data_IF_299766848621
#
_entry.id   IF_299766848621
#
_cell.length_a   1.000
_cell.length_b   1.000
_cell.length_c   1.000
_cell.angle_alpha   90.00
_cell.angle_beta   90.00
_cell.angle_gamma   90.00
#
_symmetry.space_group_name_H-M   'P 1'
#
loop_
_entity.id
_entity.type
_entity.pdbx_description
1 polymer ?
#
# COMPACT_ATOMS: atom_id res chain seq x y z
N UNK A 1 35.36 20.60 8.60
CA UNK A 1 34.31 19.91 9.49
C UNK A 1 33.96 20.78 10.89
N UNK A 2 33.60 22.21 11.48
CA UNK A 2 34.01 22.51 12.65
C UNK A 2 32.91 22.79 13.53
N UNK A 3 31.53 21.89 13.52
CA UNK A 3 30.70 21.89 13.74
C UNK A 3 30.46 20.33 14.02
N UNK A 4 30.13 19.83 15.52
CA UNK A 4 29.61 18.47 15.89
C UNK A 4 28.05 18.79 15.61
N UNK A 5 27.55 18.01 14.79
CA UNK A 5 25.81 17.43 14.67
C UNK A 5 25.30 17.07 16.04
N UNK A 6 24.70 17.79 16.82
CA UNK A 6 24.19 17.06 18.60
C UNK A 6 22.28 17.40 17.88
N UNK A 7 21.59 16.55 18.87
CA UNK A 7 20.15 16.56 18.80
C UNK A 7 19.63 16.07 17.73
N UNK A 8 19.58 15.06 17.03
CA UNK A 8 19.53 14.89 16.06
C UNK A 8 18.46 13.16 16.17
N UNK A 9 17.60 13.74 15.94
CA UNK A 9 16.84 12.01 16.29
C UNK A 9 16.70 11.44 15.45
N UNK A 10 17.01 10.21 16.45
CA UNK A 10 17.08 8.81 15.03
C UNK A 10 15.52 8.20 14.28
N UNK A 11 15.70 7.92 12.81
CA UNK A 11 14.27 8.21 12.43
C UNK A 11 13.26 6.83 12.62
N UNK A 12 11.96 7.06 12.81
CA UNK A 12 10.86 6.28 12.87
C UNK A 12 10.95 5.10 12.27
N UNK A 13 11.70 4.53 11.27
CA UNK A 13 12.04 3.65 10.28
C UNK A 13 12.60 2.31 11.45
N UNK A 14 11.92 1.11 11.09
CA UNK A 14 12.09 -0.11 11.57
C UNK A 14 11.59 -0.51 12.72
N UNK A 15 9.96 0.32 12.68
CA UNK A 15 9.30 0.10 13.54
C UNK A 15 7.72 -0.51 13.34
N UNK A 16 6.79 -0.95 13.78
CA UNK A 16 5.68 -1.23 13.49
C UNK A 16 4.34 -0.62 13.11
N UNK A 17 3.82 0.23 12.39
CA UNK A 17 2.75 1.22 12.61
C UNK A 17 1.50 0.30 12.81
N UNK A 18 1.49 -0.90 12.83
CA UNK A 18 -0.02 -1.60 13.43
C UNK A 18 0.16 -1.05 15.26
N UNK A 19 1.13 -1.87 15.91
CA UNK A 19 1.62 -2.20 16.96
C UNK A 19 1.65 -0.64 17.78
N UNK A 20 2.01 -0.07 16.85
CA UNK A 20 2.49 1.95 17.34
C UNK A 20 0.60 2.24 17.59
N UNK A 21 0.17 1.87 16.71
CA UNK A 21 -1.25 2.35 17.37
C UNK A 21 -2.31 1.45 17.60
N UNK A 22 -2.62 2.07 19.30
CA UNK A 22 -3.40 1.17 20.27
C UNK A 22 -5.01 1.09 19.45
N UNK A 23 -5.61 1.90 19.12
CA UNK A 23 -6.85 2.63 18.47
C UNK A 23 -7.19 1.36 17.54
N UNK A 24 -6.34 1.62 16.52
CA UNK A 24 -6.18 0.16 16.02
C UNK A 24 -6.32 -1.19 15.76
N UNK A 25 -5.42 -1.28 16.96
CA UNK A 25 -5.51 -2.73 17.76
C UNK A 25 -6.79 -2.71 18.47
N UNK A 26 -7.19 -1.86 18.66
CA UNK A 26 -8.71 -2.11 19.75
C UNK A 26 -9.78 -2.10 18.48
N UNK A 27 -9.56 -1.79 17.44
CA UNK A 27 -10.37 -1.63 16.07
C UNK A 27 -10.35 -3.43 15.78
N UNK A 28 -9.24 -3.96 15.85
CA UNK A 28 -9.21 -5.31 15.36
C UNK A 28 -9.44 -6.29 16.30
N UNK A 29 -9.45 -6.42 17.23
CA UNK A 29 -10.04 -7.04 18.47
C UNK A 29 -10.21 -8.43 17.89
N UNK A 30 -11.87 -8.17 17.43
CA UNK A 30 -12.70 -8.71 16.94
C UNK A 30 -12.12 -9.84 15.35
N UNK A 31 -11.00 -9.21 15.30
CA UNK A 31 -10.62 -10.07 13.91
C UNK A 31 -10.16 -11.42 14.02
N UNK A 32 -9.93 -11.78 13.26
CA UNK A 32 -9.87 -13.57 13.61
C UNK A 32 -7.90 -13.20 13.56
N UNK A 33 -7.73 -14.63 14.33
CA UNK A 33 -6.58 -14.69 14.22
C UNK A 33 -5.08 -14.32 13.23
N UNK A 34 -5.57 -15.28 11.83
CA UNK A 34 -4.94 -15.04 11.01
C UNK A 34 -4.72 -13.29 10.49
N UNK A 35 -5.98 -12.56 9.94
CA UNK A 35 -5.94 -11.35 10.40
C UNK A 35 -5.14 -10.48 10.23
N UNK A 36 -4.82 -10.19 12.35
CA UNK A 36 -4.24 -10.19 13.08
C UNK A 36 -2.96 -10.06 13.11
N UNK A 37 -2.67 -11.08 12.49
CA UNK A 37 -0.94 -12.00 11.96
C UNK A 37 -0.43 -10.89 11.12
N UNK A 38 -1.80 -11.10 10.18
CA UNK A 38 -1.47 -10.04 8.06
C UNK A 38 -0.96 -8.97 8.98
N UNK A 39 -2.01 -7.89 9.89
CA UNK A 39 -1.74 -6.74 10.25
C UNK A 39 -0.55 -6.25 10.55
N UNK A 40 -0.28 -7.11 11.39
CA UNK A 40 1.29 -7.04 12.42
C UNK A 40 2.37 -6.78 11.50
N UNK A 41 1.95 -7.98 9.87
CA UNK A 41 3.58 -8.26 9.15
C UNK A 41 3.39 -6.87 7.64
N UNK A 42 2.29 -6.44 8.07
CA UNK A 42 1.78 -5.04 6.94
C UNK A 42 2.29 -3.93 7.74
N UNK A 43 1.85 -3.91 9.43
CA UNK A 43 2.17 -2.70 10.09
C UNK A 43 3.92 -2.49 10.36
N UNK A 44 4.83 -3.97 10.04
CA UNK A 44 6.03 -3.86 9.81
C UNK A 44 6.68 -3.49 8.58
N UNK A 45 5.51 -3.76 7.56
CA UNK A 45 6.39 -3.78 5.98
C UNK A 45 6.39 -2.28 5.64
N UNK A 46 5.43 -1.68 6.69
CA UNK A 46 5.04 0.26 5.88
C UNK A 46 6.23 0.89 6.56
N UNK A 47 6.65 0.21 7.47
CA UNK A 47 7.70 1.35 8.37
C UNK A 47 9.42 0.57 7.73
N UNK A 48 9.80 -0.25 7.28
CA UNK A 48 11.09 -0.63 6.56
C UNK A 48 11.84 0.47 5.68
N UNK A 49 13.08 0.62 5.85
CA UNK A 49 13.65 1.80 4.94
C UNK A 49 13.47 1.02 3.93
N UNK A 50 13.29 -0.15 2.69
CA UNK A 50 13.10 -0.75 1.73
C UNK A 50 11.71 0.05 1.01
N UNK A 51 10.59 -0.42 1.82
CA UNK A 51 9.27 0.03 1.77
C UNK A 51 9.42 1.61 1.59
N UNK A 52 9.99 2.34 2.29
CA UNK A 52 9.88 3.95 2.33
C UNK A 52 10.50 4.40 0.73
N UNK A 53 11.74 4.39 1.17
CA UNK A 53 12.80 3.93 -0.30
C UNK A 53 11.60 3.51 -1.27
N UNK A 54 11.20 2.88 -1.79
CA UNK A 54 9.80 2.19 -2.54
C UNK A 54 9.18 3.49 -3.17
N UNK A 55 8.63 4.02 -1.59
CA UNK A 55 7.22 5.35 -1.39
C UNK A 55 7.94 6.39 -2.08
N UNK A 56 9.88 6.85 -1.59
CA UNK A 56 10.26 7.88 -1.74
C UNK A 56 9.81 7.85 -3.95
N UNK A 57 11.01 7.03 -4.46
CA UNK A 57 11.21 6.45 -5.80
C UNK A 57 9.72 7.18 -6.66
N UNK A 58 8.51 5.99 -5.99
CA UNK A 58 7.71 6.38 -6.93
C UNK A 58 7.36 7.85 -6.84
N UNK A 59 6.96 8.58 -6.08
CA UNK A 59 6.91 9.73 -6.44
C UNK A 59 7.70 11.37 -6.79
N UNK A 60 9.39 10.67 -6.41
CA UNK A 60 10.02 11.65 -6.70
C UNK A 60 10.53 11.06 -8.96
N UNK A 61 10.28 9.69 -8.58
CA UNK A 61 10.39 9.68 -10.41
C UNK A 61 8.60 8.89 -11.35
N UNK A 62 8.36 10.15 -11.36
CA UNK A 62 7.07 10.50 -11.95
C UNK A 62 6.48 9.54 -13.49
N UNK A 63 5.65 9.01 -13.48
CA UNK A 63 5.36 8.48 -14.76
C UNK A 63 5.33 8.91 -15.90
N UNK A 64 5.74 8.84 -17.22
CA UNK A 64 6.16 9.09 -18.41
C UNK A 64 5.49 8.63 -19.26
N UNK A 65 4.29 9.74 -20.11
CA UNK A 65 3.78 9.11 -21.31
C UNK A 65 4.71 9.46 -22.40
N UNK A 66 4.63 7.93 -23.28
CA UNK A 66 5.30 7.91 -24.48
C UNK A 66 3.88 7.82 -26.04
N UNK A 67 4.10 8.65 -26.15
CA UNK A 67 2.60 9.32 -27.21
C UNK A 67 3.12 8.01 -28.41
N UNK A 68 4.70 8.36 -28.65
CA UNK A 68 4.54 7.57 -29.87
C UNK A 68 6.26 6.74 -30.27
N UNK A 69 6.30 5.80 -30.27
CA UNK A 69 7.53 5.23 -30.70
C UNK A 69 8.71 5.87 -31.76
N UNK A 70 10.06 5.68 -31.85
CA UNK A 70 11.40 6.04 -32.04
C UNK A 70 11.16 6.25 -33.75
N UNK A 71 9.95 5.73 -34.45
CA UNK A 71 9.86 5.28 -36.10
C UNK A 71 8.66 6.52 -36.07
N UNK A 72 8.10 7.10 -34.88
CA UNK A 72 7.01 8.05 -35.72
C UNK A 72 5.48 7.63 -35.15
N UNK A 73 5.11 6.22 -35.21
CA UNK A 73 4.28 5.62 -35.30
C UNK A 73 3.45 5.60 -33.25
N UNK A 74 2.10 5.98 -33.36
CA UNK A 74 1.34 6.34 -31.87
C UNK A 74 2.01 4.86 -31.13
N UNK A 75 2.22 5.23 -30.12
CA UNK A 75 2.21 3.88 -28.34
C UNK A 75 1.06 4.14 -27.74
N UNK A 76 0.92 5.12 -27.19
CA UNK A 76 -0.37 5.20 -26.28
C UNK A 76 0.26 4.25 -24.87
N UNK A 77 1.26 4.66 -24.30
CA UNK A 77 1.97 3.63 -23.18
C UNK A 77 2.01 4.79 -21.97
N UNK A 78 2.34 4.54 -20.52
CA UNK A 78 2.76 5.43 -19.94
C UNK A 78 3.88 4.40 -19.12
N UNK A 79 4.88 4.73 -18.89
CA UNK A 79 5.77 4.28 -18.44
C UNK A 79 5.92 4.60 -17.14
N UNK A 80 6.13 3.50 -15.77
CA UNK A 80 6.59 3.79 -14.11
C UNK A 80 7.58 3.20 -14.02
N UNK A 81 8.51 4.29 -12.72
CA UNK A 81 9.27 3.42 -12.27
C UNK A 81 9.31 1.74 -11.67
N UNK A 82 10.06 1.22 -11.81
CA UNK A 82 9.74 0.07 -11.14
C UNK A 82 9.15 -0.33 -9.70
N UNK A 83 9.49 1.02 -9.08
CA UNK A 83 8.94 0.70 -7.52
C UNK A 83 7.60 0.82 -7.22
N UNK A 84 6.70 1.38 -8.70
CA UNK A 84 5.46 1.30 -8.58
C UNK A 84 4.80 0.03 -8.85
N UNK A 85 5.79 -0.70 -9.88
CA UNK A 85 5.25 -2.23 -10.28
C UNK A 85 5.24 -2.93 -9.18
N UNK A 86 6.35 -2.75 -7.80
CA UNK A 86 6.76 -3.24 -6.40
C UNK A 86 5.53 -3.06 -5.63
N UNK A 87 5.05 -1.33 -5.60
CA UNK A 87 4.14 -1.80 -4.47
C UNK A 87 2.51 -2.05 -4.85
N UNK A 88 2.07 -1.96 -6.21
CA UNK A 88 1.17 -2.90 -7.10
C UNK A 88 1.08 -4.05 -6.39
N UNK A 89 2.54 -4.94 -7.26
CA UNK A 89 2.29 -6.11 -6.74
C UNK A 89 2.22 -6.50 -5.62
N UNK A 90 2.60 -6.05 -4.74
CA UNK A 90 2.27 -6.47 -2.63
C UNK A 90 0.94 -5.86 -2.59
N UNK A 91 0.44 -5.04 -3.04
CA UNK A 91 -1.00 -4.22 -2.63
C UNK A 91 -1.99 -5.31 -3.18
N UNK A 92 -2.25 -5.80 -4.57
CA UNK A 92 -2.71 -6.90 -5.29
C UNK A 92 -2.69 -8.44 -4.47
N UNK A 93 -1.07 -8.70 -4.34
CA UNK A 93 -1.17 -10.16 -3.54
C UNK A 93 -1.82 -9.90 -2.42
N UNK A 94 -1.59 -8.85 -1.75
CA UNK A 94 -2.67 -8.85 -0.20
C UNK A 94 -3.99 -8.61 -0.79
N UNK A 95 -4.75 -8.77 -1.74
CA UNK A 95 -6.17 -8.54 -1.82
C UNK A 95 -6.49 -7.08 -1.64
N UNK A 96 -5.98 -6.06 -1.90
CA UNK A 96 -6.70 -4.80 -1.64
C UNK A 96 -7.60 -4.48 -2.81
N UNK A 97 -7.33 -4.85 -3.87
CA UNK A 97 -8.28 -4.34 -4.95
C UNK A 97 -9.52 -5.28 -5.26
N UNK A 98 -9.48 -6.67 -4.23
CA UNK A 98 -10.38 -7.47 -4.13
C UNK A 98 -11.14 -8.37 -3.46
N UNK A 99 -10.53 -8.08 -2.05
CA UNK A 99 -10.43 -8.90 -1.09
C UNK A 99 -12.40 -8.61 -0.09
N UNK A 100 -12.81 -7.89 -0.66
CA UNK A 100 -14.64 -7.82 -0.08
C UNK A 100 -15.14 -8.43 -1.17
N UNK A 101 -14.94 -9.18 -2.55
CA UNK A 101 -15.64 -9.70 -3.44
C UNK A 101 -15.14 -11.00 -3.47
N UNK A 102 -13.84 -11.74 -2.41
CA UNK A 102 -14.10 -13.12 -2.28
C UNK A 102 -14.54 -13.65 -1.34
N UNK A 103 -14.67 -15.15 -1.27
CA UNK A 103 -15.23 -15.89 -0.17
C UNK A 103 -14.41 -16.56 0.57
N UNK A 104 -13.32 -15.72 1.16
CA UNK A 104 -12.33 -16.36 2.56
C UNK A 104 -13.21 -16.29 3.56
N UNK A 105 -12.85 -17.40 4.50
CA UNK A 105 -13.65 -17.76 5.96
C UNK A 105 -13.02 -16.58 6.97
N UNK A 106 -11.80 -16.59 6.88
CA UNK A 106 -11.31 -15.69 8.01
C UNK A 106 -11.93 -13.91 7.80
N UNK A 107 -12.67 -13.47 7.55
CA UNK A 107 -13.26 -12.44 6.70
C UNK A 107 -14.33 -11.84 6.90
N UNK A 108 -15.52 -13.41 6.78
CA UNK A 108 -16.64 -13.67 6.86
C UNK A 108 -17.41 -12.40 8.04
N UNK A 109 -18.15 -11.41 7.46
CA UNK A 109 -18.90 -10.21 8.00
C UNK A 109 -18.30 -9.50 8.44
N UNK A 110 -17.04 -9.04 7.86
CA UNK A 110 -15.94 -8.26 8.05
C UNK A 110 -14.79 -7.87 6.99
N UNK A 111 -15.54 -8.10 5.71
CA UNK A 111 -14.59 -8.05 4.64
C UNK A 111 -14.20 -6.79 4.29
N UNK A 112 -14.99 -5.17 4.35
CA UNK A 112 -14.81 -3.91 4.89
C UNK A 112 -13.85 -3.43 5.56
N UNK A 113 -14.18 -3.77 6.96
CA UNK A 113 -13.54 -3.31 7.94
C UNK A 113 -11.70 -3.96 7.92
N UNK A 114 -11.52 -5.26 7.16
CA UNK A 114 -10.35 -6.00 7.50
C UNK A 114 -9.64 -4.89 6.11
N UNK A 115 -10.37 -4.92 5.18
CA UNK A 115 -9.56 -4.39 4.15
C UNK A 115 -9.26 -3.03 4.65
N UNK A 116 -10.37 -2.24 4.97
CA UNK A 116 -9.74 -0.94 5.52
C UNK A 116 -8.73 -0.76 6.28
N UNK A 117 -8.70 -2.07 7.44
CA UNK A 117 -7.26 -2.06 8.31
C UNK A 117 -6.22 -2.04 7.56
N UNK A 118 -6.22 -3.10 6.48
CA UNK A 118 -4.70 -3.19 5.75
C UNK A 118 -4.85 -1.56 4.45
N UNK A 119 -5.92 -0.99 4.07
CA UNK A 119 -5.77 0.06 3.34
C UNK A 119 -5.45 1.68 4.22
N UNK A 120 -5.72 1.44 5.37
CA UNK A 120 -5.50 2.95 6.19
C UNK A 120 -3.43 2.30 6.57
N UNK A 121 -2.92 1.12 6.99
CA UNK A 121 -1.78 1.09 6.54
C UNK A 121 -0.80 1.32 5.77
N UNK A 122 -1.09 1.05 4.26
CA UNK A 122 -0.74 0.97 3.41
C UNK A 122 -0.79 2.58 2.65
N UNK A 123 -1.97 3.20 3.14
CA UNK A 123 -2.05 4.68 2.93
C UNK A 123 -0.75 5.86 4.06
N UNK A 124 -0.56 4.98 5.24
CA UNK A 124 0.42 5.59 5.38
C UNK A 124 1.95 5.52 4.87
N UNK A 125 2.21 4.43 4.36
CA UNK A 125 3.65 4.34 3.40
C UNK A 125 3.16 5.62 2.13
N UNK A 126 2.14 5.04 0.93
CA UNK A 126 2.29 5.36 0.05
C UNK A 126 0.64 5.56 -0.69
N UNK A 127 -0.19 6.66 -1.23
CA UNK A 127 -1.11 6.97 -1.52
C UNK A 127 -1.13 6.94 -3.02
N UNK A 128 -0.34 6.92 -3.90
CA UNK A 128 -1.02 7.10 -5.24
C UNK A 128 -0.76 5.92 -6.05
N UNK A 129 -0.30 4.80 -5.98
CA UNK A 129 -0.65 3.47 -6.31
C UNK A 129 -2.19 3.16 -5.64
N UNK A 130 -2.46 3.35 -4.30
CA UNK A 130 -4.30 3.36 -3.83
C UNK A 130 -5.13 3.70 -4.71
N UNK A 131 -4.81 5.07 -5.88
CA UNK A 131 -6.00 5.31 -6.69
C UNK A 131 -6.69 4.28 -7.32
N UNK A 132 -5.83 2.97 -8.77
CA UNK A 132 -5.63 1.83 -9.27
C UNK A 132 -6.97 0.77 -8.42
N UNK A 133 -5.99 0.78 -7.03
CA UNK A 133 -6.76 -0.63 -6.05
C UNK A 133 -7.95 0.03 -5.56
N UNK A 134 -8.10 1.00 -5.54
CA UNK A 134 -9.56 1.69 -4.72
C UNK A 134 -10.97 1.67 -6.13
N UNK A 135 -9.99 1.94 -7.14
CA UNK A 135 -11.00 1.90 -8.57
C UNK A 135 -11.44 0.72 -9.13
N UNK A 136 -10.59 -0.59 -8.84
CA UNK A 136 -10.72 -1.86 -9.33
C UNK A 136 -11.77 -2.64 -8.57
N UNK A 137 -11.42 -2.38 -7.11
CA UNK A 137 -12.40 -2.99 -6.16
C UNK A 137 -13.88 -2.48 -6.10
N UNK A 138 -13.75 -1.28 -6.51
CA UNK A 138 -15.24 -0.64 -6.43
C UNK A 138 -15.45 -0.58 -7.68
N UNK A 139 -15.46 -1.01 -8.89
CA UNK A 139 -15.91 -1.02 -10.38
C UNK A 139 -16.57 -2.24 -10.53
N UNK A 140 -16.02 -3.20 -9.71
CA UNK A 140 -16.96 -4.76 -9.51
C UNK A 140 -18.74 -4.38 -8.98
N UNK A 141 -19.01 -3.20 -8.39
CA UNK A 141 -20.35 -2.99 -8.06
C UNK A 141 -21.38 -2.63 -9.14
N UNK A 142 -20.66 -1.87 -10.04
CA UNK A 142 -21.09 -1.17 -10.96
C UNK A 142 -21.34 -2.42 -12.23
N UNK A 143 -20.61 -3.49 -12.13
CA UNK A 143 -20.35 -4.64 -13.09
C UNK A 143 -21.50 -5.61 -12.94
N UNK A 144 -21.75 -5.27 -11.38
CA UNK A 144 -22.60 -6.63 -11.27
C UNK A 144 -24.07 -5.57 -11.38
N UNK A 145 -24.14 -4.80 -11.12
CA UNK A 145 -25.43 -4.18 -11.12
C UNK A 145 -26.66 -4.50 -12.14
#
# INVERSE_FOLDING_TARGET
>A
MTDEVINQPPPLTGGNAWRGDPLLIQLAERFSDPVRKDLDGLGRFVMTQEAQELARLVNTDTPKLRTHDRQGRRLDLVEYHPAYHALMRRSVAGGLHSSVWENGDAEIGRRHQVRSARFYLTAELETGHLCPITMTSASLAALMA
#
